data_IF_140338302575
#
_entry.id   IF_140338302575
#
_cell.length_a   1.000
_cell.length_b   1.000
_cell.length_c   1.000
_cell.angle_alpha   90.00
_cell.angle_beta   90.00
_cell.angle_gamma   90.00
#
_symmetry.space_group_name_H-M   'P 1'
#
loop_
_entity.id
_entity.type
_entity.pdbx_description
1 polymer ?
#
# COMPACT_ATOMS: atom_id res chain seq x y z
N UNK A 1 23.05 -17.96 -2.30
CA UNK A 1 22.32 -16.93 -1.57
C UNK A 1 22.02 -16.58 -3.11
N UNK A 2 20.33 -16.27 -3.23
CA UNK A 2 19.75 -15.98 -4.41
C UNK A 2 20.12 -13.88 -3.90
N UNK A 3 20.90 -13.45 -5.03
CA UNK A 3 20.71 -12.31 -4.46
C UNK A 3 19.08 -11.63 -5.00
N UNK A 4 18.87 -10.99 -4.14
CA UNK A 4 17.26 -10.49 -4.54
C UNK A 4 17.41 -8.73 -4.99
N UNK A 5 17.78 -8.98 -6.74
CA UNK A 5 18.35 -7.34 -7.25
C UNK A 5 17.16 -6.71 -6.96
N UNK A 6 16.93 -6.13 -6.39
CA UNK A 6 16.23 -4.84 -5.82
C UNK A 6 16.25 -3.51 -6.60
N UNK A 7 15.33 -3.56 -7.24
CA UNK A 7 15.15 -2.91 -8.82
C UNK A 7 15.63 -1.56 -8.48
N UNK A 8 16.30 -0.55 -8.94
CA UNK A 8 16.32 0.85 -8.46
C UNK A 8 15.37 1.72 -8.44
N UNK A 9 15.19 2.29 -7.05
CA UNK A 9 13.86 2.92 -6.72
C UNK A 9 13.61 4.04 -8.06
N UNK A 10 12.27 3.70 -8.80
CA UNK A 10 12.03 4.78 -9.74
C UNK A 10 11.16 5.85 -9.12
N UNK A 11 10.15 5.21 -8.25
CA UNK A 11 9.07 5.94 -7.68
C UNK A 11 9.06 6.04 -5.78
N UNK A 12 8.12 6.48 -5.78
CA UNK A 12 7.56 6.04 -3.99
C UNK A 12 6.10 6.41 -4.00
N UNK A 13 5.80 5.68 -3.16
CA UNK A 13 4.45 5.53 -2.64
C UNK A 13 4.07 5.73 -0.83
N UNK A 14 3.06 6.25 -0.48
CA UNK A 14 2.51 5.79 0.80
C UNK A 14 0.79 5.23 1.10
N UNK A 15 0.64 4.29 1.66
CA UNK A 15 -1.09 3.84 1.59
C UNK A 15 -0.71 4.10 2.71
N UNK A 16 -2.05 4.47 3.02
CA UNK A 16 -2.51 5.32 4.11
C UNK A 16 -4.05 4.83 4.74
N UNK A 17 -4.03 4.42 5.77
CA UNK A 17 -5.56 3.74 6.34
C UNK A 17 -6.42 5.13 6.89
N UNK A 18 -7.28 5.69 5.82
CA UNK A 18 -8.26 6.65 6.34
C UNK A 18 -9.44 6.57 7.27
N UNK A 19 -9.95 5.06 7.95
CA UNK A 19 -10.43 4.51 8.75
C UNK A 19 -11.33 3.54 8.15
N UNK A 20 -12.25 3.43 9.20
CA UNK A 20 -13.43 2.24 9.13
C UNK A 20 -14.47 2.43 8.32
N UNK A 21 -14.59 4.32 7.38
CA UNK A 21 -15.66 4.03 6.34
C UNK A 21 -14.99 4.20 4.87
N UNK A 22 -15.60 3.59 4.25
CA UNK A 22 -14.75 2.94 2.81
C UNK A 22 -15.04 4.96 2.04
N UNK A 23 -14.12 4.80 1.25
CA UNK A 23 -12.23 4.09 0.99
C UNK A 23 -11.71 4.23 2.31
N UNK A 24 -11.54 2.97 2.48
CA UNK A 24 -10.71 2.51 4.02
C UNK A 24 -9.21 2.84 3.68
N UNK A 25 -8.53 3.00 2.34
CA UNK A 25 -7.01 3.10 2.15
C UNK A 25 -6.95 4.39 1.06
N UNK A 26 -6.05 5.40 1.13
CA UNK A 26 -5.73 5.68 0.23
C UNK A 26 -4.44 5.69 -0.26
N UNK A 27 -3.95 6.03 -1.27
CA UNK A 27 -2.57 5.87 -2.27
C UNK A 27 -1.74 7.18 -2.05
N UNK A 28 -0.83 7.74 -1.70
CA UNK A 28 -0.33 9.02 -2.11
C UNK A 28 0.96 9.07 -2.78
N UNK A 29 0.97 9.99 -3.74
CA UNK A 29 1.91 9.84 -4.43
C UNK A 29 3.40 11.05 -3.51
N UNK A 30 4.33 10.61 -3.37
CA UNK A 30 5.67 11.03 -3.24
C UNK A 30 6.64 11.10 -3.79
N UNK A 31 7.26 10.65 -4.88
CA UNK A 31 8.09 11.29 -5.65
C UNK A 31 8.43 9.94 -6.90
N UNK A 32 9.10 10.52 -7.57
CA UNK A 32 9.44 9.66 -8.64
C UNK A 32 8.27 9.70 -10.13
N UNK A 33 8.77 8.25 -10.26
CA UNK A 33 7.85 8.58 -11.90
C UNK A 33 5.85 8.34 -11.91
N UNK A 34 5.41 9.46 -11.98
CA UNK A 34 3.92 9.45 -12.15
C UNK A 34 2.77 8.45 -12.67
N UNK A 35 3.01 7.88 -13.33
CA UNK A 35 2.45 7.31 -14.47
C UNK A 35 2.36 5.39 -13.60
N UNK A 36 3.66 5.77 -12.82
CA UNK A 36 4.07 4.07 -12.38
C UNK A 36 3.75 3.77 -10.96
N UNK A 37 3.39 5.44 -10.00
CA UNK A 37 2.07 5.35 -9.04
C UNK A 37 1.03 5.19 -9.30
N UNK A 38 0.79 6.10 -10.42
CA UNK A 38 -0.51 6.22 -10.52
C UNK A 38 -1.64 4.77 -10.86
N UNK A 39 -0.47 3.90 -11.99
CA UNK A 39 -1.09 1.97 -12.13
C UNK A 39 -0.73 1.50 -11.07
N UNK A 40 0.25 1.85 -9.96
CA UNK A 40 0.55 0.88 -8.93
C UNK A 40 -0.87 1.36 -7.72
N UNK A 41 -1.41 2.33 -7.65
CA UNK A 41 -2.42 2.82 -6.98
C UNK A 41 -3.83 2.17 -7.44
N UNK A 42 -4.15 1.84 -9.05
CA UNK A 42 -5.39 1.61 -9.48
C UNK A 42 -4.95 -0.27 -8.59
N UNK A 43 -4.22 -0.88 -8.88
CA UNK A 43 -3.94 -1.87 -8.47
C UNK A 43 -3.76 -2.56 -6.69
N UNK A 44 -3.59 -1.42 -5.82
CA UNK A 44 -3.57 -1.24 -4.54
C UNK A 44 -5.12 -1.64 -4.02
N UNK A 45 -6.03 0.12 -4.91
CA UNK A 45 -7.02 0.06 -4.47
C UNK A 45 -8.05 -1.34 -4.77
N UNK A 46 -8.13 -1.71 -5.92
CA UNK A 46 -8.79 -2.85 -6.78
C UNK A 46 -8.83 -3.82 -5.73
N UNK A 47 -7.01 -4.20 -4.80
CA UNK A 47 -7.55 -4.83 -3.63
C UNK A 47 -7.69 -4.51 -2.48
N UNK A 48 -7.77 -3.34 -1.66
CA UNK A 48 -7.80 -3.02 -0.76
C UNK A 48 -9.08 -2.25 0.01
N UNK A 49 -9.82 -1.58 -1.59
CA UNK A 49 -11.04 -0.76 -0.99
C UNK A 49 -12.13 -0.55 -0.10
N UNK A 50 -12.51 -1.78 -0.30
CA UNK A 50 -13.57 -2.61 0.50
C UNK A 50 -12.68 -3.46 1.89
N UNK A 51 -11.48 -3.29 2.12
CA UNK A 51 -10.92 -4.31 3.24
C UNK A 51 -10.24 -3.39 4.38
N UNK A 52 -11.04 -3.64 5.34
CA UNK A 52 -10.47 -3.08 6.54
C UNK A 52 -9.10 -3.93 7.18
N UNK A 53 -8.17 -3.73 7.78
CA UNK A 53 -7.22 -3.86 8.73
C UNK A 53 -7.45 -5.58 9.16
N UNK A 54 -8.78 -5.59 9.92
CA UNK A 54 -8.55 -6.70 10.45
C UNK A 54 -9.08 -7.72 9.84
N UNK A 55 -9.51 -7.21 8.57
CA UNK A 55 -9.53 -8.51 7.69
C UNK A 55 -9.08 -9.62 7.16
N UNK A 56 -9.56 -11.05 7.24
CA UNK A 56 -8.52 -11.99 7.03
C UNK A 56 -7.70 -12.07 5.72
N UNK A 57 -8.27 -11.40 4.65
CA UNK A 57 -7.70 -11.25 3.31
C UNK A 57 -6.74 -9.96 3.40
N UNK A 58 -7.01 -8.88 4.29
CA UNK A 58 -6.29 -8.00 4.40
C UNK A 58 -4.53 -8.40 4.15
N UNK A 59 -3.60 -9.29 5.20
CA UNK A 59 -2.07 -9.92 5.41
C UNK A 59 -1.85 -10.01 4.21
N UNK A 60 -2.59 -11.02 3.20
CA UNK A 60 -2.32 -11.38 1.73
C UNK A 60 -2.38 -10.19 0.70
N UNK A 61 -3.27 -8.93 0.64
CA UNK A 61 -2.94 -7.93 -0.43
C UNK A 61 -2.09 -7.28 0.07
N UNK A 62 -1.75 -7.18 1.21
CA UNK A 62 -0.96 -5.91 1.56
C UNK A 62 0.66 -6.92 0.99
N UNK A 63 0.86 -8.26 1.31
CA UNK A 63 2.28 -8.59 1.13
C UNK A 63 1.97 -8.85 -0.36
N UNK A 64 0.89 -9.08 -1.62
CA UNK A 64 1.11 -8.55 -2.54
C UNK A 64 1.25 -7.73 -3.14
N UNK A 65 0.86 -6.72 -2.88
CA UNK A 65 0.96 -4.88 -2.65
C UNK A 65 2.43 -4.71 -2.77
N UNK A 66 3.19 -5.04 -1.91
CA UNK A 66 4.59 -5.41 -1.27
C UNK A 66 5.64 -5.78 -2.50
N UNK A 67 5.20 -6.83 -2.77
CA UNK A 67 5.46 -7.66 -4.17
C UNK A 67 5.72 -7.10 -5.26
N UNK A 68 3.91 -6.17 -5.71
CA UNK A 68 4.25 -5.39 -7.07
C UNK A 68 5.01 -4.17 -6.72
N UNK A 69 4.72 -3.40 -5.43
CA UNK A 69 5.80 -2.10 -5.07
C UNK A 69 7.01 -2.83 -5.55
N UNK A 70 7.94 -3.85 -5.22
CA UNK A 70 9.50 -4.26 -4.96
C UNK A 70 9.64 -4.86 -6.89
N UNK A 71 8.52 -5.28 -7.19
CA UNK A 71 8.72 -5.99 -8.95
C UNK A 71 8.68 -4.66 -9.64
N UNK A 72 8.44 -3.20 -9.59
CA UNK A 72 8.39 -2.19 -10.32
C UNK A 72 9.39 -1.33 -9.81
N UNK A 73 10.16 -1.47 -8.32
CA UNK A 73 10.93 -0.20 -8.32
C UNK A 73 10.19 0.61 -7.32
N UNK A 74 9.04 0.43 -6.82
CA UNK A 74 8.18 1.77 -5.74
C UNK A 74 8.70 1.28 -4.35
N UNK A 75 9.41 2.67 -3.83
CA UNK A 75 9.73 2.45 -2.62
C UNK A 75 7.90 2.44 -2.11
N UNK A 76 7.54 1.73 -1.11
CA UNK A 76 6.03 1.51 -0.45
C UNK A 76 6.32 1.75 0.93
N UNK A 77 6.09 2.84 1.32
CA UNK A 77 5.48 2.90 2.73
C UNK A 77 3.97 2.71 3.14
N UNK A 78 3.90 2.39 4.23
CA UNK A 78 2.47 2.01 5.22
C UNK A 78 2.46 2.93 6.00
N UNK A 79 1.12 3.53 6.49
CA UNK A 79 0.89 4.44 7.54
C UNK A 79 -0.69 3.32 7.83
N UNK A 80 -0.75 3.30 9.02
CA UNK A 80 -1.99 2.78 9.57
C UNK A 80 -2.14 4.33 10.53
N UNK A 81 -3.31 4.70 10.19
CA UNK A 81 -3.21 6.34 11.26
C UNK A 81 -3.43 5.84 12.23
N UNK A 82 -3.44 7.28 13.16
CA UNK A 82 -4.10 6.85 14.75
C UNK A 82 -5.44 6.13 15.17
N UNK A 83 -5.33 5.02 14.28
CA UNK A 83 -6.93 4.20 14.69
C UNK A 83 -7.12 2.93 15.59
N UNK A 84 -5.81 2.89 16.24
CA UNK A 84 -5.49 2.20 17.42
C UNK A 84 -6.14 2.81 18.51
N UNK A 85 -6.47 3.92 18.33
CA UNK A 85 -7.06 4.56 19.49
C UNK A 85 -8.42 4.62 19.86
N UNK A 86 -9.41 4.34 18.60
CA UNK A 86 -10.75 3.78 18.50
C UNK A 86 -11.24 3.01 18.74
N UNK A 87 -10.52 1.77 19.40
CA UNK A 87 -11.08 0.48 19.91
C UNK A 87 -10.97 0.38 21.58
N UNK A 88 -11.00 2.09 22.34
CA UNK A 88 -11.38 1.99 23.40
C UNK A 88 -12.30 2.88 23.82
N UNK A 89 -13.48 2.89 23.73
CA UNK A 89 -15.08 3.42 24.11
C UNK A 89 -16.23 2.82 24.28
#
# INVERSE_FOLDING_TARGET
MEEVVQQPIRARAKVVYLGPVAPHWEVKYLSGERKLVDDFRQRVLSRLLMLPPHDPQFRRNKERTVRDAEREGIGCEWEMGVAEAFEES
#
